data_IF_149710853216
#
_entry.id   IF_149710853216
#
_cell.length_a   1.000
_cell.length_b   1.000
_cell.length_c   1.000
_cell.angle_alpha   90.00
_cell.angle_beta   90.00
_cell.angle_gamma   90.00
#
_symmetry.space_group_name_H-M   'P 1'
#
loop_
_entity.id
_entity.type
_entity.pdbx_description
1 polymer ?
#
# COMPACT_ATOMS: atom_id res chain seq x y z
N UNK A 1 24.49 -0.97 28.79
CA UNK A 1 22.93 -1.22 29.71
C UNK A 1 22.00 0.00 28.52
N UNK A 2 22.12 0.98 28.35
CA UNK A 2 21.34 2.10 28.32
C UNK A 2 21.28 2.88 27.02
N UNK A 3 21.65 2.23 25.61
CA UNK A 3 21.42 3.07 24.46
C UNK A 3 19.32 2.18 24.31
N UNK A 4 19.56 0.59 24.82
CA UNK A 4 18.52 -0.15 24.02
C UNK A 4 17.23 -0.13 24.61
N UNK A 5 17.53 0.47 26.14
CA UNK A 5 16.29 0.75 26.85
C UNK A 5 15.67 1.94 26.78
N UNK A 6 16.46 2.79 26.35
CA UNK A 6 15.82 4.09 25.95
C UNK A 6 14.94 4.10 24.76
N UNK A 7 15.61 3.29 23.72
CA UNK A 7 15.04 3.00 22.36
C UNK A 7 13.59 2.37 22.34
N UNK A 8 13.57 1.48 23.31
CA UNK A 8 12.28 0.59 23.49
C UNK A 8 11.31 1.64 24.64
N UNK A 9 11.78 2.26 25.03
CA UNK A 9 10.82 3.32 25.90
C UNK A 9 10.36 4.32 24.93
N UNK A 10 11.06 5.04 23.88
CA UNK A 10 10.90 5.53 23.23
C UNK A 10 9.95 5.07 21.88
N UNK A 11 10.03 4.17 21.36
CA UNK A 11 9.34 3.40 20.76
C UNK A 11 7.58 2.71 21.43
N UNK A 12 8.48 2.80 22.87
CA UNK A 12 6.61 2.22 23.34
C UNK A 12 5.74 3.74 23.27
N UNK A 13 5.97 4.84 23.64
CA UNK A 13 5.39 6.41 23.51
C UNK A 13 5.10 7.14 22.23
N UNK A 14 5.36 6.23 21.30
CA UNK A 14 5.14 6.30 20.16
C UNK A 14 3.83 5.46 19.23
N UNK A 15 4.08 4.15 19.87
CA UNK A 15 2.76 3.12 19.33
C UNK A 15 3.81 2.54 18.18
N UNK A 16 5.31 2.59 18.00
CA UNK A 16 5.87 2.51 16.97
C UNK A 16 6.32 1.04 16.89
N UNK A 17 6.15 -0.03 15.23
CA UNK A 17 6.34 -1.30 15.07
C UNK A 17 7.01 -1.73 15.85
N UNK A 18 7.69 -2.69 16.19
CA UNK A 18 8.47 -3.49 16.50
C UNK A 18 8.99 -3.75 14.73
N UNK A 19 10.52 -3.19 14.73
CA UNK A 19 11.25 -3.85 13.55
C UNK A 19 12.03 -5.01 13.88
N UNK A 20 12.25 -6.63 12.64
CA UNK A 20 13.14 -7.49 12.98
C UNK A 20 14.37 -6.44 12.47
N UNK A 21 15.73 -7.42 12.55
CA UNK A 21 17.71 -6.85 12.52
C UNK A 21 17.42 -7.28 10.88
N UNK A 22 16.66 -8.28 10.51
CA UNK A 22 16.95 -8.19 8.86
C UNK A 22 15.70 -8.05 8.32
N UNK A 23 15.38 -6.77 7.49
CA UNK A 23 13.86 -6.28 6.40
C UNK A 23 13.69 -7.32 4.96
N UNK A 24 15.20 -8.12 4.57
CA UNK A 24 14.60 -8.77 3.50
C UNK A 24 14.01 -10.37 4.06
N UNK A 25 13.59 -10.95 5.15
CA UNK A 25 13.03 -12.13 5.99
C UNK A 25 11.81 -11.59 5.69
N UNK A 26 11.28 -10.33 5.20
CA UNK A 26 10.04 -9.68 5.88
C UNK A 26 9.75 -8.59 4.57
N UNK A 27 10.57 -9.07 3.59
CA UNK A 27 10.16 -8.52 2.27
C UNK A 27 9.68 -9.64 1.18
N UNK A 28 9.10 -8.89 0.34
CA UNK A 28 8.00 -9.88 -0.82
C UNK A 28 8.81 -9.56 -1.62
N UNK A 29 8.65 -9.98 -3.07
CA UNK A 29 9.50 -9.47 -4.55
C UNK A 29 9.04 -9.85 -5.44
N UNK A 30 7.98 -9.29 -6.33
CA UNK A 30 7.46 -9.60 -7.56
C UNK A 30 8.31 -10.13 -8.68
N UNK A 31 9.21 -11.03 -8.32
CA UNK A 31 10.55 -11.65 -9.42
C UNK A 31 10.20 -12.12 -10.66
N UNK A 32 8.28 -12.65 -10.67
CA UNK A 32 8.12 -12.79 -11.84
C UNK A 32 7.80 -12.04 -12.62
N UNK A 33 7.16 -10.52 -12.34
CA UNK A 33 6.74 -9.85 -13.03
C UNK A 33 7.24 -8.15 -13.22
N UNK A 34 8.32 -8.32 -12.14
CA UNK A 34 9.08 -6.97 -12.51
C UNK A 34 10.12 -7.19 -13.17
N UNK A 35 9.90 -6.40 -14.80
CA UNK A 35 10.69 -5.99 -15.50
C UNK A 35 12.01 -5.20 -15.30
N UNK A 36 12.92 -5.43 -16.23
CA UNK A 36 14.25 -5.05 -15.66
C UNK A 36 13.80 -3.07 -16.05
N UNK A 37 14.74 -1.97 -15.76
CA UNK A 37 14.22 -0.50 -15.37
C UNK A 37 14.89 -0.28 -16.83
N UNK A 38 15.70 -0.70 -17.25
CA UNK A 38 15.92 -0.26 -18.42
C UNK A 38 14.62 -0.30 -19.85
N UNK A 39 13.67 -1.29 -19.74
CA UNK A 39 13.19 -1.70 -20.52
C UNK A 39 11.65 -0.66 -20.42
N UNK A 40 11.88 -0.32 -19.31
CA UNK A 40 10.46 1.13 -19.09
C UNK A 40 11.27 2.49 -19.34
N UNK A 41 12.47 2.88 -19.62
CA UNK A 41 13.39 3.77 -19.73
C UNK A 41 13.59 4.28 -18.26
N UNK A 42 13.35 3.47 -17.36
CA UNK A 42 14.09 3.75 -16.15
C UNK A 42 15.80 3.35 -16.27
N UNK A 43 16.58 3.72 -14.86
CA UNK A 43 17.90 3.38 -14.99
C UNK A 43 17.78 2.51 -13.16
N UNK A 44 18.25 1.34 -13.27
CA UNK A 44 18.59 0.12 -11.69
C UNK A 44 18.58 1.40 -10.78
N UNK A 45 19.61 2.51 -10.40
CA UNK A 45 19.26 3.33 -9.71
C UNK A 45 17.53 4.37 -9.02
N UNK A 46 17.29 4.46 -9.97
CA UNK A 46 16.68 4.91 -10.05
C UNK A 46 15.28 4.28 -9.20
N UNK A 47 14.98 3.42 -9.84
CA UNK A 47 14.25 2.38 -9.43
C UNK A 47 14.53 1.67 -7.49
N UNK A 48 16.52 1.88 -7.68
CA UNK A 48 16.74 1.24 -5.58
C UNK A 48 16.41 2.41 -5.13
N UNK A 49 16.67 3.98 -5.65
CA UNK A 49 16.22 4.95 -4.81
C UNK A 49 15.10 5.37 -4.26
N UNK A 50 13.77 4.98 -5.01
CA UNK A 50 12.38 4.51 -4.74
C UNK A 50 11.82 2.98 -3.49
N UNK A 51 12.92 2.36 -3.71
CA UNK A 51 12.64 0.94 -2.48
C UNK A 51 13.53 1.79 -1.56
N UNK A 52 14.50 2.13 -1.58
CA UNK A 52 15.62 2.44 0.02
C UNK A 52 14.64 3.79 0.30
N UNK A 53 14.02 4.33 -0.19
CA UNK A 53 12.89 5.39 0.21
C UNK A 53 11.56 4.80 1.07
N UNK A 54 10.84 3.22 0.05
CA UNK A 54 9.86 3.01 0.96
C UNK A 54 10.85 2.17 2.30
N UNK A 55 12.17 1.48 2.01
CA UNK A 55 12.30 0.93 3.51
C UNK A 55 12.79 2.39 4.34
N UNK A 56 13.29 3.39 4.47
CA UNK A 56 13.26 4.31 5.21
C UNK A 56 12.02 4.91 5.77
N UNK A 57 10.92 5.00 5.25
CA UNK A 57 9.77 4.65 5.47
C UNK A 57 8.81 3.79 6.35
N UNK A 58 9.36 2.45 6.11
CA UNK A 58 9.06 1.54 6.88
C UNK A 58 10.20 1.60 8.17
N UNK A 59 11.00 2.30 8.40
CA UNK A 59 12.14 1.76 9.48
C UNK A 59 11.56 3.20 10.34
N UNK A 60 11.00 3.77 10.14
CA UNK A 60 10.05 4.65 10.89
C UNK A 60 9.26 4.10 11.95
N UNK A 61 8.85 2.73 11.52
CA UNK A 61 7.86 1.98 12.54
C UNK A 61 6.35 2.56 12.67
N UNK A 62 6.09 3.38 11.94
CA UNK A 62 4.95 4.45 11.79
C UNK A 62 3.72 3.06 11.04
N UNK A 63 4.27 2.01 10.14
CA UNK A 63 3.50 1.39 9.63
C UNK A 63 4.31 -0.03 10.06
N UNK A 64 2.84 -1.33 10.00
CA UNK A 64 3.46 -2.41 10.12
C UNK A 64 3.53 -3.02 9.25
N UNK A 65 3.17 -2.35 8.07
CA UNK A 65 3.27 -3.10 6.58
C UNK A 65 3.21 -1.95 5.25
N UNK A 66 4.23 -2.21 4.22
CA UNK A 66 4.33 -0.90 3.47
C UNK A 66 4.01 -2.18 2.03
N UNK A 67 2.89 -1.86 0.94
CA UNK A 67 3.04 -2.08 -0.10
C UNK A 67 3.21 -1.29 -1.54
N UNK A 68 4.06 -1.35 -2.49
CA UNK A 68 3.92 -0.38 -3.29
C UNK A 68 4.41 -1.09 -4.79
N UNK A 69 3.72 -0.64 -5.60
CA UNK A 69 3.62 -1.21 -7.46
C UNK A 69 3.84 0.16 -7.84
N UNK A 70 4.83 -0.01 -8.45
CA UNK A 70 5.40 1.07 -9.60
C UNK A 70 4.92 0.53 -11.38
N UNK A 71 4.52 1.02 -11.99
CA UNK A 71 4.29 0.65 -13.25
C UNK A 71 4.88 2.26 -14.19
N UNK A 72 5.44 1.70 -15.57
CA UNK A 72 5.50 2.70 -16.26
C UNK A 72 5.48 1.91 -17.85
N UNK A 73 4.95 3.16 -18.49
CA UNK A 73 4.49 2.44 -20.04
C UNK A 73 3.82 0.84 -19.53
N UNK A 74 2.93 0.71 -19.37
CA UNK A 74 2.01 -0.32 -18.66
C UNK A 74 2.87 -1.28 -18.32
N UNK A 75 4.53 -1.25 -17.76
CA UNK A 75 5.29 -2.56 -17.07
C UNK A 75 5.58 -2.18 -15.95
N UNK A 76 5.41 -3.34 -15.25
CA UNK A 76 5.89 -3.52 -13.80
C UNK A 76 7.27 -2.99 -13.49
N UNK A 77 8.11 -1.92 -13.07
CA UNK A 77 8.84 -2.24 -12.73
C UNK A 77 9.69 -1.90 -10.94
N UNK A 78 8.74 -1.90 -10.31
CA UNK A 78 8.32 -2.53 -9.03
C UNK A 78 7.37 -3.10 -8.67
N UNK A 79 7.11 -3.89 -7.48
CA UNK A 79 6.35 -4.70 -7.28
C UNK A 79 6.53 -5.08 -5.87
N UNK A 80 6.31 -4.96 -4.53
CA UNK A 80 7.17 -5.95 -3.68
C UNK A 80 6.24 -4.70 -2.39
N UNK A 81 6.42 -5.93 -1.17
CA UNK A 81 5.78 -5.23 -0.01
C UNK A 81 6.80 -5.80 1.31
N UNK A 82 6.77 -5.08 2.35
CA UNK A 82 7.34 -4.93 3.74
C UNK A 82 6.81 -4.94 4.19
N UNK A 83 6.94 -6.24 5.84
CA UNK A 83 6.45 -5.85 7.24
C UNK A 83 5.36 -7.07 7.35
N UNK A 84 4.63 -6.82 8.37
CA UNK A 84 3.61 -7.88 9.05
C UNK A 84 2.45 -7.56 8.04
N UNK A 85 1.38 -8.57 7.88
CA UNK A 85 -0.45 -8.41 7.64
C UNK A 85 -0.59 -8.67 9.10
N UNK A 86 -0.31 -9.11 10.13
CA UNK A 86 -0.52 -9.14 11.72
C UNK A 86 0.59 -9.47 12.49
N UNK A 87 0.54 -8.87 13.48
CA UNK A 87 1.38 -8.97 14.96
C UNK A 87 2.72 -7.83 14.55
N UNK A 88 4.16 -8.25 14.93
CA UNK A 88 5.29 -7.62 14.82
C UNK A 88 6.44 -8.96 14.74
N UNK A 89 7.85 -8.09 14.78
CA UNK A 89 8.87 -9.20 15.39
C UNK A 89 9.07 -9.98 16.57
N UNK A 90 7.91 -9.46 17.48
CA UNK A 90 8.39 -10.04 18.72
C UNK A 90 6.75 -10.99 19.30
N UNK A 91 6.12 -11.31 17.88
CA UNK A 91 4.95 -11.70 18.11
C UNK A 91 5.23 -13.17 17.86
N UNK A 92 4.41 -14.54 18.71
CA UNK A 92 4.29 -15.62 18.44
C UNK A 92 3.86 -16.07 16.90
N UNK A 93 2.32 -15.45 16.76
CA UNK A 93 2.09 -15.46 16.07
C UNK A 93 1.63 -14.67 14.05
N UNK A 94 3.05 -13.77 14.30
CA UNK A 94 3.30 -12.57 13.31
C UNK A 94 3.19 -13.70 11.81
N UNK A 95 2.33 -13.37 11.06
CA UNK A 95 1.73 -12.91 9.59
C UNK A 95 2.64 -12.18 8.52
N UNK A 96 3.59 -12.73 7.57
CA UNK A 96 4.49 -11.09 6.77
C UNK A 96 3.71 -11.12 5.68
N UNK A 97 2.93 -10.07 5.75
CA UNK A 97 2.09 -9.34 4.21
C UNK A 97 3.09 -9.75 3.35
N UNK A 98 2.56 -10.10 2.30
CA UNK A 98 2.75 -10.03 0.71
C UNK A 98 2.46 -9.38 -0.29
N UNK A 99 2.10 -9.46 -1.67
CA UNK A 99 1.67 -8.76 -2.72
C UNK A 99 0.21 -8.71 -2.66
N UNK A 100 -0.54 -9.82 -2.35
CA UNK A 100 -1.84 -10.12 -2.37
C UNK A 100 -2.37 -9.77 -1.13
N UNK A 101 -1.76 -9.49 -0.06
CA UNK A 101 -2.77 -8.65 1.45
C UNK A 101 -3.63 -8.01 1.05
N UNK A 102 -4.22 -8.15 1.43
CA UNK A 102 -5.53 -6.98 1.40
C UNK A 102 -5.39 -5.87 2.69
N UNK A 103 -5.44 -4.69 1.52
CA UNK A 103 -5.20 -3.18 2.99
C UNK A 103 -6.34 -2.19 2.65
N UNK A 104 -6.54 -1.98 4.08
CA UNK A 104 -7.52 -1.22 3.90
C UNK A 104 -7.68 0.15 3.40
N UNK A 105 -7.75 0.69 2.03
CA UNK A 105 -7.41 1.96 1.47
C UNK A 105 -8.50 3.24 2.03
N UNK A 106 -8.91 3.01 3.23
CA UNK A 106 -10.04 4.04 3.58
C UNK A 106 -10.31 5.27 2.39
N UNK A 107 -10.52 6.40 2.59
CA UNK A 107 -10.83 7.17 1.61
C UNK A 107 -10.53 7.02 -0.17
N UNK A 108 -9.30 6.32 -0.19
CA UNK A 108 -8.44 5.92 -1.30
C UNK A 108 -9.58 5.33 -2.01
N UNK A 109 -10.57 4.29 -1.61
CA UNK A 109 -11.79 3.54 -1.99
C UNK A 109 -12.43 4.63 -3.08
N UNK A 110 -12.92 6.24 -2.18
CA UNK A 110 -13.48 6.69 -3.23
C UNK A 110 -12.83 6.92 -4.99
N UNK A 111 -11.61 6.47 -5.34
CA UNK A 111 -11.13 6.67 -6.21
C UNK A 111 -11.47 5.91 -7.12
N UNK A 112 -11.74 4.61 -6.41
CA UNK A 112 -12.30 3.17 -7.50
C UNK A 112 -13.54 3.33 -7.55
N UNK A 113 -14.70 3.64 -6.75
CA UNK A 113 -16.10 3.99 -6.91
C UNK A 113 -15.97 5.43 -7.31
N UNK A 114 -15.77 5.72 -7.97
CA UNK A 114 -15.46 6.94 -9.31
C UNK A 114 -15.10 6.79 -10.27
N UNK A 115 -14.18 5.41 -10.54
CA UNK A 115 -14.07 4.70 -12.06
C UNK A 115 -15.13 4.16 -12.37
N UNK A 116 -15.87 3.08 -11.31
CA UNK A 116 -16.88 2.36 -11.90
C UNK A 116 -17.88 3.23 -11.94
N UNK A 117 -18.67 4.26 -11.43
CA UNK A 117 -19.30 4.99 -11.91
C UNK A 117 -19.24 5.92 -13.17
N UNK A 118 -17.88 6.35 -14.07
CA UNK A 118 -17.73 6.21 -14.78
C UNK A 118 -17.68 5.36 -16.13
N UNK A 119 -17.18 4.20 -15.89
CA UNK A 119 -17.27 2.44 -16.41
C UNK A 119 -19.24 2.59 -16.54
N UNK A 120 -20.13 3.24 -15.76
CA UNK A 120 -20.98 2.42 -15.85
C UNK A 120 -21.88 3.46 -16.80
N UNK A 121 -21.23 4.66 -16.82
CA UNK A 121 -21.32 6.15 -17.40
C UNK A 121 -21.43 5.85 -18.82
N UNK A 122 -19.77 5.29 -19.19
CA UNK A 122 -19.47 4.60 -20.88
C UNK A 122 -20.63 3.46 -21.38
N UNK A 123 -20.74 2.64 -20.33
CA UNK A 123 -21.71 1.72 -20.84
C UNK A 123 -23.42 2.37 -21.13
N UNK A 124 -23.42 3.58 -20.66
CA UNK A 124 -25.00 3.76 -20.91
C UNK A 124 -25.92 3.62 -19.74
N UNK A 125 -25.44 3.08 -18.98
CA UNK A 125 -26.14 2.38 -18.01
C UNK A 125 -27.06 4.29 -16.57
N UNK A 126 -25.87 4.65 -16.58
CA UNK A 126 -26.20 6.00 -15.90
C UNK A 126 -25.61 7.05 -16.90
N UNK A 127 -26.16 8.44 -16.09
CA UNK A 127 -25.63 9.76 -17.24
C UNK A 127 -25.05 10.59 -16.02
N UNK A 128 -24.04 11.03 -15.99
CA UNK A 128 -23.89 11.98 -14.50
C UNK A 128 -24.31 13.02 -14.01
N UNK A 129 -24.99 13.85 -15.09
CA UNK A 129 -25.72 14.85 -14.62
C UNK A 129 -27.45 14.62 -14.13
N UNK A 130 -27.65 13.47 -14.12
CA UNK A 130 -28.94 12.98 -13.86
C UNK A 130 -28.82 13.50 -12.14
N UNK A 131 -30.16 13.91 -11.97
CA UNK A 131 -30.31 13.48 -10.45
C UNK A 131 -29.75 12.47 -9.53
N UNK A 132 -29.29 12.01 -8.28
CA UNK A 132 -28.99 10.57 -8.00
C UNK A 132 -30.47 9.96 -7.70
N UNK A 133 -31.53 10.70 -7.28
CA UNK A 133 -32.59 10.42 -6.88
C UNK A 133 -33.69 9.66 -8.10
N UNK A 134 -32.87 9.90 -9.68
CA UNK A 134 -33.69 9.38 -10.70
C UNK A 134 -32.94 7.77 -10.48
N UNK A 135 -31.89 7.39 -9.90
CA UNK A 135 -31.47 5.92 -9.82
C UNK A 135 -31.99 5.34 -8.40
N UNK A 136 -31.74 6.02 -7.39
CA UNK A 136 -32.14 5.67 -5.97
C UNK A 136 -33.30 6.70 -5.61
N UNK A 137 -34.78 6.36 -5.92
CA UNK A 137 -35.59 6.99 -5.59
C UNK A 137 -35.51 7.34 -3.47
N UNK A 138 -35.17 6.73 -3.27
CA UNK A 138 -35.41 6.44 -1.26
C UNK A 138 -34.27 7.75 -1.31
N UNK A 139 -32.92 8.09 -2.25
CA UNK A 139 -32.36 9.49 -1.60
C UNK A 139 -33.04 10.85 -1.77
N UNK A 140 -34.51 10.83 -1.99
CA UNK A 140 -35.45 11.88 -2.15
C UNK A 140 -36.43 12.10 -0.74
N UNK A 141 -36.29 11.32 -0.23
CA UNK A 141 -37.43 11.38 0.56
C UNK A 141 -37.19 12.08 1.78
N UNK A 142 -35.98 12.48 2.26
CA UNK A 142 -36.00 13.44 3.14
C UNK A 142 -35.02 14.61 2.57
N UNK A 143 -35.14 15.28 1.43
CA UNK A 143 -34.72 16.47 1.14
C UNK A 143 -34.01 16.09 -0.35
#
# INVERSE_FOLDING_TARGET
MTLRFVRNRLNRRFNATPLPRDLDEITCVDTANEVSPEQAGLSQRQVDAIWDDTIRLYRTGMHPMLSICLRRQGQIVLNRSIGYQRGDAHSDDAVIGDLNTPICLFSASKAISAMLVHLLAEQGEIHLLDPLSYYIPEVAANG
#
